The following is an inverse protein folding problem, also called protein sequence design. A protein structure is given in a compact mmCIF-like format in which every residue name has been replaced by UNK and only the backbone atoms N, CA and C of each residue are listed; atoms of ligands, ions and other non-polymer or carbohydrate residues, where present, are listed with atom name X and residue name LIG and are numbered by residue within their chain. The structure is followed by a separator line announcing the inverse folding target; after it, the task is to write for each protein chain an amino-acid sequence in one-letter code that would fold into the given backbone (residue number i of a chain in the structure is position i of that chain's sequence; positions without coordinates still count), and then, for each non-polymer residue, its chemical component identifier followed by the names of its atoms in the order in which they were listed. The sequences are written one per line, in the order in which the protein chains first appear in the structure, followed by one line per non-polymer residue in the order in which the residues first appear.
data_IF_826594507945
#
_entry.id   IF_826594507945
#
_cell.length_a   1.000
_cell.length_b   1.000
_cell.length_c   1.000
_cell.angle_alpha   90.00
_cell.angle_beta   90.00
_cell.angle_gamma   90.00
#
_symmetry.space_group_name_H-M   'P 1'
#
loop_
_entity.id
_entity.type
_entity.pdbx_description
1 polymer ?
#
# COMPACT_ATOMS: atom_id res chain seq x y z
N UNK A 1 11.82 -4.75 27.62
CA UNK A 1 12.50 -5.21 28.71
C UNK A 1 13.27 -7.05 27.94
N UNK A 2 12.60 -8.26 28.12
CA UNK A 2 12.72 -9.23 27.21
C UNK A 2 13.10 -9.47 25.86
N UNK A 3 12.13 -8.44 24.94
CA UNK A 3 12.40 -8.11 23.67
C UNK A 3 13.77 -7.76 23.53
N UNK A 4 13.97 -6.27 24.42
CA UNK A 4 15.71 -6.35 23.60
C UNK A 4 16.30 -6.72 23.93
N UNK A 5 16.38 -7.24 25.34
CA UNK A 5 17.50 -8.58 25.56
C UNK A 5 17.71 -9.61 25.03
N UNK A 6 16.81 -10.26 23.96
CA UNK A 6 16.81 -11.26 22.69
C UNK A 6 17.28 -11.08 21.46
N UNK A 7 17.46 -10.00 21.46
CA UNK A 7 17.77 -8.98 20.42
C UNK A 7 19.28 -8.35 20.77
N UNK A 8 19.33 -7.92 21.38
CA UNK A 8 20.96 -7.68 22.16
C UNK A 8 21.50 -9.06 21.88
N UNK A 9 20.93 -10.11 22.70
CA UNK A 9 21.95 -11.07 22.57
C UNK A 9 22.46 -12.21 21.40
N UNK A 10 21.15 -11.77 20.14
CA UNK A 10 21.08 -12.32 18.62
C UNK A 10 22.50 -11.28 18.00
N UNK A 11 22.18 -9.54 18.13
CA UNK A 11 23.14 -8.84 17.46
C UNK A 11 24.82 -9.02 18.07
N UNK A 12 24.43 -9.20 19.19
CA UNK A 12 26.15 -9.63 19.86
C UNK A 12 26.55 -10.95 19.47
N UNK A 13 26.17 -12.03 19.25
CA UNK A 13 26.12 -13.39 18.30
C UNK A 13 26.66 -13.18 16.87
N UNK A 14 25.82 -12.62 16.04
CA UNK A 14 26.18 -11.73 14.90
C UNK A 14 27.63 -11.55 14.95
N UNK A 15 27.37 -10.51 15.72
CA UNK A 15 28.86 -9.31 15.60
C UNK A 15 30.22 -9.98 15.92
N UNK A 16 30.40 -11.30 17.11
CA UNK A 16 30.87 -12.26 17.83
C UNK A 16 31.59 -13.38 15.91
N UNK A 17 30.35 -13.18 15.34
CA UNK A 17 30.72 -14.24 14.13
C UNK A 17 31.54 -13.03 13.48
N UNK A 18 30.82 -12.06 12.63
CA UNK A 18 31.53 -10.74 12.27
C UNK A 18 33.04 -10.68 12.17
N UNK A 19 33.11 -10.69 13.70
CA UNK A 19 34.41 -10.60 14.25
C UNK A 19 35.60 -11.59 13.90
N UNK A 20 34.92 -12.90 13.86
CA UNK A 20 35.73 -14.34 13.79
C UNK A 20 36.06 -14.29 11.97
N UNK A 21 34.85 -13.95 11.28
CA UNK A 21 35.34 -14.15 9.46
C UNK A 21 35.81 -13.12 8.87
N UNK A 22 35.76 -11.21 9.55
CA UNK A 22 36.33 -10.43 8.56
C UNK A 22 37.54 -9.97 8.79
N UNK A 23 38.47 -9.62 7.98
CA UNK A 23 39.57 -8.81 8.19
C UNK A 23 39.59 -7.70 9.08
N UNK A 24 40.58 -7.27 9.64
CA UNK A 24 40.71 -6.17 10.43
C UNK A 24 40.14 -4.76 9.83
N UNK A 25 40.71 -4.79 8.36
CA UNK A 25 40.42 -3.62 7.50
C UNK A 25 38.65 -3.54 7.27
N UNK A 26 37.98 -4.81 6.80
CA UNK A 26 36.75 -5.04 6.82
C UNK A 26 35.55 -4.80 7.75
N UNK A 27 35.66 -4.67 8.94
CA UNK A 27 35.52 -4.61 10.31
C UNK A 27 35.73 -2.98 10.67
N UNK A 28 36.99 -2.25 10.62
CA UNK A 28 37.22 -0.67 10.49
C UNK A 28 36.38 -0.15 9.25
N UNK A 29 36.06 -0.50 8.20
CA UNK A 29 35.05 -0.24 7.13
C UNK A 29 33.30 -0.36 7.31
N UNK A 30 33.02 -1.72 7.86
CA UNK A 30 31.92 -1.95 8.36
C UNK A 30 31.28 -1.03 9.38
N UNK A 31 32.13 -0.96 10.58
CA UNK A 31 32.26 0.31 11.52
C UNK A 31 32.21 1.20 11.39
N UNK A 32 32.78 2.46 10.56
CA UNK A 32 33.08 3.27 9.66
C UNK A 32 31.69 3.70 9.14
N UNK A 33 30.88 2.78 8.46
CA UNK A 33 30.06 3.01 7.73
C UNK A 33 29.16 2.85 8.29
N UNK A 34 28.31 2.28 9.08
CA UNK A 34 27.56 2.10 10.37
C UNK A 34 27.17 3.37 11.09
N UNK A 35 29.08 3.84 11.77
CA UNK A 35 28.98 4.98 12.44
C UNK A 35 28.45 6.42 11.25
N UNK A 36 28.97 6.15 10.01
CA UNK A 36 27.93 7.36 9.35
C UNK A 36 26.70 7.25 9.03
N UNK A 37 26.11 5.90 9.16
CA UNK A 37 25.09 5.85 8.50
C UNK A 37 24.12 6.57 9.49
N UNK A 38 24.38 6.30 10.82
CA UNK A 38 23.83 6.13 12.09
C UNK A 38 24.01 7.63 12.58
N UNK A 39 25.40 8.46 12.17
CA UNK A 39 25.41 9.83 11.57
C UNK A 39 24.14 10.84 10.94
N UNK A 40 24.24 9.76 9.81
CA UNK A 40 23.36 10.39 8.87
C UNK A 40 21.82 10.39 8.99
N UNK A 41 21.45 9.72 9.88
CA UNK A 41 20.16 9.11 10.64
C UNK A 41 20.18 10.47 11.44
N UNK A 42 20.77 10.77 12.43
CA UNK A 42 20.47 11.47 13.45
C UNK A 42 20.53 12.87 13.07
N UNK A 43 20.94 13.37 11.90
CA UNK A 43 20.87 14.83 11.57
C UNK A 43 19.83 14.81 10.92
N UNK A 44 19.36 13.91 10.02
CA UNK A 44 17.83 13.90 9.35
C UNK A 44 16.86 13.77 10.47
N UNK A 45 17.12 12.94 11.54
CA UNK A 45 15.51 12.90 12.35
C UNK A 45 15.65 14.70 13.04
N UNK A 46 16.21 15.01 13.39
CA UNK A 46 16.64 16.48 14.09
C UNK A 46 16.12 17.31 13.03
N UNK A 47 16.12 17.38 11.39
CA UNK A 47 15.53 18.30 10.55
C UNK A 47 14.51 18.04 10.86
N UNK A 48 13.92 16.77 10.73
CA UNK A 48 12.47 16.12 10.29
C UNK A 48 11.34 16.53 11.85
N UNK A 49 12.42 16.43 13.01
CA UNK A 49 11.32 17.20 14.28
C UNK A 49 11.20 18.61 13.84
N UNK A 50 12.64 19.75 13.60
CA UNK A 50 12.47 20.66 13.69
C UNK A 50 11.04 21.24 12.53
N UNK A 51 11.50 20.90 11.43
CA UNK A 51 10.46 20.75 9.92
C UNK A 51 8.70 20.53 11.04
N UNK A 52 8.46 19.16 11.40
CA UNK A 52 7.52 18.91 12.24
C UNK A 52 7.06 20.12 13.24
N UNK A 53 7.79 20.56 13.60
CA UNK A 53 7.63 21.87 14.61
C UNK A 53 6.85 23.13 14.13
N UNK A 54 7.38 23.25 12.99
CA UNK A 54 7.46 25.04 12.15
C UNK A 54 5.90 24.35 11.34
N UNK A 55 5.74 23.13 10.75
CA UNK A 55 4.69 22.38 10.15
C UNK A 55 3.80 23.11 11.44
N UNK A 56 3.64 22.35 11.94
CA UNK A 56 2.78 22.17 13.56
C UNK A 56 2.18 23.35 13.62
N UNK A 57 2.87 24.60 14.17
CA UNK A 57 2.61 26.23 14.64
C UNK A 57 1.35 26.69 13.35
N UNK A 58 2.38 26.41 12.08
CA UNK A 58 1.14 26.98 10.97
C UNK A 58 0.32 26.38 10.49
N UNK A 59 -0.51 24.69 11.17
CA UNK A 59 -1.46 24.07 10.58
C UNK A 59 -2.91 24.89 10.88
N UNK A 60 -3.05 26.06 11.32
CA UNK A 60 -4.24 26.85 11.77
C UNK A 60 -4.55 28.07 10.43
N UNK A 61 -3.47 28.03 9.62
CA UNK A 61 -3.59 28.65 8.31
C UNK A 61 -3.46 28.12 7.00
N UNK A 62 -2.79 27.14 7.20
CA UNK A 62 -2.88 25.69 6.26
C UNK A 62 -4.03 24.70 5.91
N UNK A 63 -4.66 24.71 6.76
CA UNK A 63 -5.89 23.08 6.73
C UNK A 63 -7.28 24.09 7.59
N UNK A 64 -8.03 23.52 7.22
CA UNK A 64 -9.48 23.73 7.77
C UNK A 64 -9.61 22.73 8.61
N UNK A 65 -8.92 21.26 8.50
CA UNK A 65 -9.19 20.35 8.83
C UNK A 65 -8.10 19.64 8.96
N UNK A 66 -7.52 19.36 10.58
CA UNK A 66 -5.95 18.17 10.78
C UNK A 66 -6.76 17.68 11.54
N UNK A 67 -6.61 16.03 11.30
CA UNK A 67 -6.74 15.18 12.65
C UNK A 67 -5.45 14.05 12.62
N UNK A 68 -4.69 14.02 13.52
CA UNK A 68 -3.67 13.31 13.80
C UNK A 68 -4.23 12.17 14.79
N UNK A 69 -3.72 10.73 14.51
CA UNK A 69 -4.14 9.49 15.47
C UNK A 69 -3.20 8.60 14.85
N UNK A 70 -2.65 8.37 16.19
CA UNK A 70 -1.45 7.73 16.24
C UNK A 70 -2.30 5.52 16.34
N UNK A 71 -1.97 5.10 15.62
CA UNK A 71 -2.36 4.05 15.62
C UNK A 71 -1.63 2.54 16.04
N UNK A 72 -2.70 1.96 16.94
CA UNK A 72 -1.46 0.95 17.80
C UNK A 72 -0.08 -0.18 16.72
N UNK A 73 -0.35 -0.07 15.62
CA UNK A 73 0.39 -0.78 14.27
C UNK A 73 0.54 0.19 13.20
N UNK A 74 1.78 -0.16 12.25
CA UNK A 74 1.39 0.88 11.03
C UNK A 74 0.87 0.19 9.94
N UNK A 75 -0.03 1.18 9.29
CA UNK A 75 -0.71 0.25 8.46
C UNK A 75 0.44 0.50 6.90
N UNK A 76 0.29 0.08 6.06
CA UNK A 76 0.79 -0.62 4.64
C UNK A 76 -0.77 0.27 3.82
N UNK A 77 -1.39 0.16 4.19
CA UNK A 77 -2.82 0.33 3.42
C UNK A 77 -3.57 1.16 3.94
N UNK A 78 -3.92 2.02 3.13
CA UNK A 78 -5.07 2.89 3.41
C UNK A 78 -6.40 3.03 2.29
N UNK A 79 -7.56 2.96 2.42
CA UNK A 79 -8.48 3.29 1.75
C UNK A 79 -9.90 3.69 1.87
N UNK A 80 -10.81 5.27 1.83
CA UNK A 80 -11.79 4.99 2.12
C UNK A 80 -12.96 4.30 1.21
N UNK A 81 -13.81 3.96 2.40
CA UNK A 81 -15.10 3.17 1.67
C UNK A 81 -16.12 4.26 1.33
N UNK A 82 -16.65 3.88 -0.36
CA UNK A 82 -17.31 5.25 -0.15
C UNK A 82 -19.29 5.13 0.44
N UNK A 83 -19.06 4.71 1.98
CA UNK A 83 -20.56 4.59 2.17
C UNK A 83 -20.17 5.85 3.01
N UNK A 84 -20.87 7.08 2.92
CA UNK A 84 -21.72 7.95 4.13
C UNK A 84 -22.30 7.73 5.41
N UNK A 85 -22.25 8.06 6.09
CA UNK A 85 -23.59 7.86 6.93
C UNK A 85 -24.10 9.06 7.57
N UNK A 86 -24.82 9.91 7.68
CA UNK A 86 -25.23 11.20 8.34
C UNK A 86 -26.38 10.92 9.34
N UNK A 87 -25.59 10.94 11.05
CA UNK A 87 -26.85 10.92 11.56
C UNK A 87 -27.78 11.78 11.79
N UNK A 88 -29.36 11.96 12.17
CA UNK A 88 -29.71 13.31 12.36
C UNK A 88 -29.69 14.21 13.40
N UNK A 89 -29.60 15.11 13.13
CA UNK A 89 -29.15 16.50 14.10
C UNK A 89 -27.57 15.97 15.11
N UNK A 90 -26.70 15.93 14.04
CA UNK A 90 -25.77 15.87 14.46
C UNK A 90 -24.77 16.40 13.33
N UNK A 91 -23.55 16.95 13.90
CA UNK A 91 -22.64 18.17 13.14
C UNK A 91 -21.58 17.77 12.10
N UNK A 92 -21.66 16.09 12.21
CA UNK A 92 -20.69 15.49 11.78
C UNK A 92 -21.19 14.03 10.59
N UNK A 93 -20.37 14.28 9.79
CA UNK A 93 -20.61 12.80 9.30
C UNK A 93 -19.70 11.39 9.42
N UNK A 94 -20.70 10.17 9.21
CA UNK A 94 -19.31 8.95 9.68
C UNK A 94 -19.19 8.48 8.12
N UNK A 95 -17.44 7.97 8.27
CA UNK A 95 -17.02 7.73 6.82
C UNK A 95 -16.25 6.73 7.58
N UNK A 96 -15.64 5.81 6.52
CA UNK A 96 -14.78 4.49 6.35
C UNK A 96 -13.71 4.60 5.99
N UNK A 97 -12.80 3.56 6.74
CA UNK A 97 -11.19 3.40 6.10
C UNK A 97 -11.11 2.13 6.22
N UNK A 98 -10.32 1.28 5.31
CA UNK A 98 -9.49 0.27 4.92
C UNK A 98 -8.43 0.50 5.19
N UNK A 99 -8.39 -0.13 6.13
CA UNK A 99 -6.54 -0.20 7.20
C UNK A 99 -6.13 -1.38 7.01
N UNK A 100 -4.73 -1.61 7.13
CA UNK A 100 -3.99 -2.97 7.55
C UNK A 100 -3.30 -2.93 8.91
N UNK A 101 -2.35 -4.09 9.49
CA UNK A 101 -1.75 -4.06 10.20
C UNK A 101 0.08 -4.41 9.91
N UNK A 102 1.09 -3.80 10.02
CA UNK A 102 2.22 -4.38 9.81
C UNK A 102 3.30 -4.86 11.50
N UNK A 103 3.05 -5.49 12.07
CA UNK A 103 3.54 -6.25 13.27
C UNK A 103 4.38 -6.78 13.14
N UNK A 104 5.42 -7.05 14.12
CA UNK A 104 6.86 -7.64 13.77
C UNK A 104 6.39 -9.60 14.05
N UNK A 105 5.55 -9.45 15.66
CA UNK A 105 5.39 -11.00 15.85
C UNK A 105 3.80 -10.88 16.63
N UNK A 106 3.34 -10.09 16.34
CA UNK A 106 1.97 -9.82 16.11
C UNK A 106 1.35 -10.43 15.24
N UNK A 107 -0.34 -10.61 16.04
CA UNK A 107 -1.42 -11.26 15.07
C UNK A 107 -1.43 -9.88 14.09
N UNK A 108 -1.51 -10.30 13.07
CA UNK A 108 -1.89 -9.30 11.83
C UNK A 108 -3.56 -9.17 11.41
N UNK A 109 -4.09 -7.99 11.15
CA UNK A 109 -5.33 -7.60 11.56
C UNK A 109 -6.00 -7.04 9.77
N UNK A 110 -6.77 -7.19 8.86
CA UNK A 110 -7.58 -6.39 8.33
C UNK A 110 -8.10 -5.57 9.31
N UNK A 111 -8.45 -4.36 8.79
CA UNK A 111 -9.03 -3.30 9.90
C UNK A 111 -9.91 -2.47 8.85
N UNK A 112 -11.06 -2.41 9.57
CA UNK A 112 -12.03 -1.00 9.02
C UNK A 112 -12.43 -0.39 10.21
N UNK A 113 -12.54 1.06 9.75
CA UNK A 113 -12.06 1.90 10.71
C UNK A 113 -13.01 2.68 11.06
N UNK A 114 -13.76 3.83 11.98
CA UNK A 114 -14.80 4.47 11.45
C UNK A 114 -14.30 6.01 11.65
N UNK A 115 -14.33 7.15 10.85
CA UNK A 115 -13.74 7.88 10.71
C UNK A 115 -15.32 9.16 11.00
N UNK A 116 -15.50 10.03 11.95
CA UNK A 116 -16.01 11.24 13.05
C UNK A 116 -15.35 12.80 11.87
N UNK A 117 -15.88 13.25 10.62
CA UNK A 117 -15.92 14.18 10.26
C UNK A 117 -16.78 15.29 9.65
N UNK A 118 -16.53 16.25 10.97
CA UNK A 118 -17.40 17.58 10.34
C UNK A 118 -18.06 17.44 8.99
N UNK A 119 -19.82 18.25 9.02
CA UNK A 119 -20.07 18.56 8.46
C UNK A 119 -19.71 20.15 7.76
N UNK A 120 -20.07 20.42 6.71
CA UNK A 120 -19.29 21.37 5.84
C UNK A 120 -20.42 22.72 6.42
N UNK A 121 -21.57 22.43 7.18
CA UNK A 121 -22.49 23.17 7.87
C UNK A 121 -22.40 23.45 9.02
N UNK A 122 -21.14 22.42 9.72
CA UNK A 122 -20.81 22.77 11.63
C UNK A 122 -20.22 24.00 11.19
N UNK A 123 -20.01 24.46 13.09
CA UNK A 123 -19.64 25.84 12.96
C UNK A 123 -18.16 25.47 13.71
N UNK A 124 -17.56 26.40 12.69
CA UNK A 124 -16.07 26.35 13.24
C UNK A 124 -15.68 26.82 15.30
N UNK A 125 -15.25 26.48 15.97
CA UNK A 125 -15.28 26.74 16.82
C UNK A 125 -13.62 26.75 17.50
N UNK A 126 -13.35 27.95 17.04
CA UNK A 126 -11.50 28.62 17.53
C UNK A 126 -11.70 28.34 18.67
N UNK A 127 -12.02 28.08 19.93
CA UNK A 127 -12.11 28.12 21.37
C UNK A 127 -11.36 26.63 21.56
N UNK A 128 -11.35 25.72 20.74
CA UNK A 128 -10.47 24.03 21.00
C UNK A 128 -8.89 24.71 20.14
N UNK A 129 -8.64 26.09 20.04
CA UNK A 129 -7.19 26.48 19.73
C UNK A 129 -6.47 26.14 20.85
N UNK A 130 -6.86 25.35 21.54
CA UNK A 130 -5.26 25.70 23.24
C UNK A 130 -3.79 25.31 22.67
N UNK A 131 -2.83 25.89 22.85
CA UNK A 131 -1.19 26.34 22.62
C UNK A 131 -1.12 25.19 23.48
N UNK A 132 -0.91 24.60 24.70
CA UNK A 132 -0.22 24.32 25.68
C UNK A 132 -0.64 22.54 26.11
N UNK A 133 -2.05 22.59 24.99
CA UNK A 133 -2.10 20.95 25.32
C UNK A 133 -1.99 19.78 23.79
N UNK A 134 -1.78 20.96 22.66
CA UNK A 134 -1.40 20.62 21.52
C UNK A 134 -2.32 19.78 20.36
N UNK A 135 -3.15 19.69 21.02
CA UNK A 135 -4.75 19.56 20.32
C UNK A 135 -4.93 20.96 19.52
N UNK A 136 -5.27 21.35 18.08
CA UNK A 136 -5.73 22.54 17.50
C UNK A 136 -6.56 21.73 16.07
N UNK A 137 -7.37 22.96 16.33
CA UNK A 137 -8.20 22.89 15.11
C UNK A 137 -9.22 21.89 15.33
N UNK A 138 -10.72 21.94 15.75
CA UNK A 138 -12.07 21.05 15.99
C UNK A 138 -12.52 22.15 15.18
N UNK A 139 -13.79 21.88 14.55
CA UNK A 139 -15.37 21.76 14.54
C UNK A 139 -15.97 21.63 15.61
N UNK A 140 -16.67 22.59 16.31
CA UNK A 140 -17.61 22.84 17.64
C UNK A 140 -17.41 21.21 18.04
N UNK A 141 -17.37 20.65 19.21
CA UNK A 141 -17.77 19.13 20.19
C UNK A 141 -17.49 18.28 19.56
N UNK A 142 -16.87 17.67 18.67
CA UNK A 142 -16.19 16.56 17.57
C UNK A 142 -14.84 16.65 17.60
N UNK A 143 -14.15 15.94 18.44
CA UNK A 143 -12.39 15.81 18.31
C UNK A 143 -12.73 14.48 17.29
N UNK A 144 -12.50 14.74 16.00
CA UNK A 144 -12.42 13.83 14.88
C UNK A 144 -12.09 12.58 15.69
N UNK A 145 -12.47 11.62 15.40
CA UNK A 145 -12.24 10.31 16.40
C UNK A 145 -12.13 9.35 15.34
N UNK A 146 -11.06 8.71 15.02
CA UNK A 146 -10.83 7.07 14.67
C UNK A 146 -11.14 6.11 15.32
N UNK A 147 -11.72 5.07 14.80
CA UNK A 147 -12.04 4.47 15.75
C UNK A 147 -12.15 3.02 15.08
N UNK A 148 -11.39 2.19 15.48
CA UNK A 148 -11.65 0.69 14.94
C UNK A 148 -12.62 -0.42 15.48
N UNK A 149 -13.64 -0.34 14.27
CA UNK A 149 -14.73 -0.92 14.82
C UNK A 149 -14.25 -2.40 14.34
N UNK A 150 -14.22 -3.22 13.18
CA UNK A 150 -13.62 -3.68 12.54
C UNK A 150 -12.50 -4.10 12.50
N UNK A 151 -11.87 -5.87 13.19
CA UNK A 151 -10.75 -6.23 13.03
C UNK A 151 -10.65 -7.62 12.79
N UNK A 152 -10.45 -8.03 11.61
CA UNK A 152 -9.94 -9.90 11.14
C UNK A 152 -8.65 -9.99 11.33
N UNK A 153 -8.66 -11.39 11.47
CA UNK A 153 -7.27 -12.06 11.67
C UNK A 153 -7.18 -11.75 9.86
N UNK A 154 -5.60 -11.83 10.04
CA UNK A 154 -4.95 -11.87 8.50
C UNK A 154 -3.68 -12.79 8.86
N UNK A 155 -3.58 -13.39 7.62
CA UNK A 155 -2.27 -14.13 7.53
C UNK A 155 -0.93 -13.08 7.35
N UNK A 156 -0.14 -12.53 8.09
CA UNK A 156 1.00 -11.56 7.89
C UNK A 156 0.40 -10.50 7.74
N UNK A 157 1.24 -9.62 7.16
CA UNK A 157 0.90 -7.91 7.08
C UNK A 157 0.35 -7.86 5.84
N UNK A 158 -0.55 -6.61 5.87
CA UNK A 158 -1.51 -6.41 5.35
C UNK A 158 -0.46 -5.30 3.78
N UNK A 159 -0.58 -6.01 2.89
CA UNK A 159 0.75 -5.25 1.83
C UNK A 159 -0.14 -4.35 1.06
N UNK A 160 -1.41 -4.53 0.97
CA UNK A 160 -2.35 -3.39 0.16
C UNK A 160 -3.82 -4.06 0.16
N UNK A 161 -5.09 -2.93 0.92
CA UNK A 161 -6.34 -3.80 0.55
C UNK A 161 -7.03 -2.90 -0.21
N UNK A 162 -8.14 -3.58 -1.06
CA UNK A 162 -9.39 -2.76 -2.17
C UNK A 162 -10.29 -3.52 -1.52
N UNK A 163 -11.12 -2.26 -1.93
CA UNK A 163 -12.85 -2.73 -1.61
C UNK A 163 -13.18 -2.96 -3.17
N UNK A 164 -14.03 -3.80 -3.51
CA UNK A 164 -14.69 -4.29 -4.94
C UNK A 164 -15.67 -3.07 -4.86
N UNK A 165 -15.31 -1.85 -6.48
CA UNK A 165 -16.29 -1.07 -6.29
C UNK A 165 -18.01 -1.34 -6.70
N UNK A 166 -18.23 -2.59 -7.05
CA UNK A 166 -19.92 -3.08 -6.82
C UNK A 166 -20.02 -3.33 -5.50
N UNK A 167 -19.56 -3.65 -4.78
CA UNK A 167 -19.99 -4.37 -3.63
C UNK A 167 -18.83 -4.12 -2.55
N UNK A 168 -18.77 -3.08 -2.17
CA UNK A 168 -18.00 -2.19 -0.99
C UNK A 168 -17.75 -3.21 0.37
N UNK A 169 -18.36 -4.15 0.32
CA UNK A 169 -17.94 -4.96 1.67
C UNK A 169 -17.41 -6.11 1.31
N UNK A 170 -16.63 -6.49 -0.11
CA UNK A 170 -15.79 -7.11 -0.54
C UNK A 170 -14.73 -6.45 -0.50
N UNK A 171 -13.47 -6.73 0.12
CA UNK A 171 -12.62 -6.30 0.45
C UNK A 171 -11.17 -7.96 -0.33
N UNK A 172 -10.44 -7.47 -1.02
CA UNK A 172 -8.89 -7.87 -1.24
C UNK A 172 -8.16 -7.60 -0.70
N UNK A 173 -6.61 -8.55 -0.41
CA UNK A 173 -5.75 -8.09 0.31
C UNK A 173 -4.39 -9.02 -0.13
N UNK A 174 -3.21 -8.28 -0.30
CA UNK A 174 -1.90 -8.40 -0.35
C UNK A 174 -1.59 -9.06 0.67
N UNK A 175 -0.86 -10.45 0.65
CA UNK A 175 -0.12 -11.22 1.87
C UNK A 175 1.09 -10.72 1.65
N UNK A 176 2.08 -11.56 2.85
CA UNK A 176 3.48 -11.58 2.22
C UNK A 176 4.10 -13.48 2.02
N UNK A 177 2.67 -13.72 1.49
CA UNK A 177 2.71 -14.86 0.69
C UNK A 177 2.29 -14.81 -0.71
N UNK A 178 2.20 -16.05 -1.44
CA UNK A 178 2.02 -16.04 -2.73
C UNK A 178 0.62 -15.49 -3.30
N UNK A 179 -0.10 -15.79 -1.32
CA UNK A 179 -1.88 -16.06 -1.79
C UNK A 179 -2.34 -14.18 -1.84
N UNK A 180 -3.38 -14.42 -2.69
CA UNK A 180 -4.06 -13.04 -2.41
C UNK A 180 -5.56 -13.89 -1.40
N UNK A 181 -5.82 -12.80 -0.63
CA UNK A 181 -7.42 -13.34 0.09
C UNK A 181 -8.49 -11.97 -0.08
N UNK A 182 -9.35 -12.76 -0.17
CA UNK A 182 -10.37 -11.71 -0.18
C UNK A 182 -11.20 -12.30 0.92
N UNK A 183 -12.28 -11.35 2.11
CA UNK A 183 -13.29 -10.99 3.14
C UNK A 183 -14.47 -10.13 2.78
N UNK A 184 -15.20 -10.53 3.15
CA UNK A 184 -16.90 -10.09 3.06
C UNK A 184 -16.53 -9.68 4.51
N UNK A 185 -16.63 -8.40 5.02
CA UNK A 185 -16.33 -7.80 6.23
C UNK A 185 -17.22 -7.71 6.99
N UNK A 186 -18.95 -8.14 6.62
CA UNK A 186 -20.27 -8.31 6.73
C UNK A 186 -20.22 -9.39 7.69
N UNK A 187 -19.68 -10.71 7.36
CA UNK A 187 -19.23 -12.02 7.10
C UNK A 187 -18.51 -12.36 8.94
N UNK A 188 -17.36 -11.35 9.06
CA UNK A 188 -16.71 -11.68 9.97
C UNK A 188 -17.29 -11.05 11.18
N UNK A 189 -16.87 -11.73 12.84
CA UNK A 189 -17.43 -10.57 13.64
C UNK A 189 -16.21 -9.05 13.96
N UNK A 190 -17.17 -8.29 14.50
CA UNK A 190 -16.35 -7.11 14.61
C UNK A 190 -15.15 -7.38 15.45
N UNK A 191 -15.24 -8.11 16.41
CA UNK A 191 -13.52 -8.27 17.49
C UNK A 191 -13.01 -9.82 16.75
N UNK A 192 -11.88 -9.96 16.60
CA UNK A 192 -11.27 -11.12 15.91
C UNK A 192 -11.00 -12.18 17.02
N UNK A 193 -11.61 -13.63 15.91
CA UNK A 193 -10.85 -14.96 16.97
C UNK A 193 -9.61 -15.12 17.52
N UNK A 194 -9.83 -15.28 18.77
CA UNK A 194 -8.69 -15.35 19.80
C UNK A 194 -7.72 -16.56 19.37
N UNK A 195 -8.05 -16.85 18.85
CA UNK A 195 -7.39 -18.34 17.98
C UNK A 195 -6.00 -18.04 17.00
N UNK A 196 -6.23 -16.76 16.67
CA UNK A 196 -5.53 -15.97 15.25
C UNK A 196 -5.54 -16.26 14.26
N UNK A 197 -6.65 -17.51 14.00
CA UNK A 197 -6.99 -17.97 12.61
C UNK A 197 -7.35 -16.99 11.65
N UNK A 198 -6.52 -17.64 10.47
CA UNK A 198 -7.42 -16.44 9.36
C UNK A 198 -8.10 -17.31 8.63
N UNK A 199 -9.52 -16.18 8.08
CA UNK A 199 -10.53 -17.35 7.69
C UNK A 199 -11.03 -16.61 6.69
N UNK A 200 -10.04 -16.10 5.65
CA UNK A 200 -10.86 -16.09 4.23
C UNK A 200 -11.58 -16.66 3.77
N UNK A 201 -12.80 -15.78 3.13
CA UNK A 201 -13.61 -16.22 2.45
C UNK A 201 -13.50 -16.60 0.94
N UNK A 202 -12.05 -16.13 0.10
CA UNK A 202 -11.81 -16.43 -0.69
C UNK A 202 -10.53 -16.44 -0.67
N UNK A 203 -9.31 -17.62 -1.04
CA UNK A 203 -7.78 -17.77 -1.33
C UNK A 203 -8.07 -18.02 -2.98
N UNK A 204 -6.94 -16.77 -3.61
CA UNK A 204 -6.78 -16.47 -4.70
C UNK A 204 -5.39 -17.22 -4.75
N UNK A 205 -5.23 -17.98 -5.98
CA UNK A 205 -3.67 -18.44 -6.43
C UNK A 205 -3.56 -18.32 -7.27
N UNK A 206 -1.97 -18.14 -8.16
CA UNK A 206 -1.29 -17.95 -8.95
C UNK A 206 -0.25 -17.62 -8.75
N UNK A 207 0.24 -16.55 -8.48
CA UNK A 207 1.52 -16.21 -7.61
C UNK A 207 2.08 -17.00 -7.29
N UNK A 208 3.56 -17.15 -7.37
CA UNK A 208 4.74 -17.69 -6.33
C UNK A 208 5.55 -16.73 -5.62
N UNK A 209 4.95 -15.06 -5.35
CA UNK A 209 5.69 -14.52 -3.95
C UNK A 209 4.69 -13.46 -4.04
N UNK A 210 4.72 -12.79 -3.20
CA UNK A 210 4.10 -11.61 -2.62
C UNK A 210 4.41 -10.45 -3.48
N UNK A 211 3.31 -9.50 -2.94
CA UNK A 211 3.30 -8.05 -3.71
C UNK A 211 2.35 -7.27 -3.45
N UNK A 212 2.55 -5.99 -4.36
CA UNK A 212 1.95 -4.74 -3.97
C UNK A 212 0.86 -4.53 -4.51
N UNK A 213 0.98 -4.17 -5.85
CA UNK A 213 -0.13 -4.14 -7.06
C UNK A 213 -1.68 -4.73 -7.03
N UNK A 214 -2.78 -4.15 -6.74
CA UNK A 214 -3.41 -4.95 -6.32
C UNK A 214 -5.43 -3.72 -6.93
N UNK A 215 -5.81 -4.10 -7.99
CA UNK A 215 -6.71 -3.56 -8.73
C UNK A 215 -7.98 -4.13 -8.85
N UNK A 216 -9.50 -3.43 -8.46
CA UNK A 216 -10.60 -4.38 -9.09
C UNK A 216 -10.99 -3.68 -10.44
N UNK A 217 -11.61 -4.44 -11.28
CA UNK A 217 -12.41 -3.97 -12.41
C UNK A 217 -13.91 -3.29 -11.70
N UNK A 218 -13.81 -1.77 -12.44
CA UNK A 218 -14.76 -1.15 -12.26
C UNK A 218 -15.99 -1.17 -12.85
N UNK A 219 -15.91 -2.12 -14.07
CA UNK A 219 -16.85 -2.23 -15.21
C UNK A 219 -17.15 -3.75 -15.43
N UNK A 220 -15.99 -4.25 -14.46
CA UNK A 220 -16.53 -5.89 -14.67
C UNK A 220 -16.50 -6.35 -13.27
N UNK A 221 -18.08 -6.65 -13.07
CA UNK A 221 -18.05 -7.08 -10.95
C UNK A 221 -17.32 -8.36 -10.94
N UNK A 222 -16.31 -8.27 -9.71
CA UNK A 222 -15.66 -9.05 -9.28
C UNK A 222 -14.18 -9.51 -10.56
N UNK A 223 -14.08 -8.70 -11.51
CA UNK A 223 -12.34 -9.07 -11.81
C UNK A 223 -11.84 -8.31 -11.22
N UNK A 224 -10.19 -9.06 -10.75
CA UNK A 224 -9.58 -8.59 -9.79
C UNK A 224 -8.43 -8.77 -10.32
N UNK A 225 -6.96 -7.51 -10.68
CA UNK A 225 -5.88 -7.47 -10.91
C UNK A 225 -4.71 -7.55 -9.88
N UNK A 226 -4.12 -8.45 -9.84
CA UNK A 226 -2.71 -8.18 -9.02
C UNK A 226 -1.66 -8.36 -9.24
N UNK A 227 0.03 -7.49 -8.64
CA UNK A 227 1.20 -7.61 -8.94
C UNK A 227 2.14 -8.16 -8.24
N UNK A 228 3.06 -8.47 -8.68
CA UNK A 228 4.13 -9.50 -7.73
C UNK A 228 5.25 -9.65 -7.87
N UNK A 229 6.42 -10.29 -7.28
CA UNK A 229 7.62 -10.09 -6.65
C UNK A 229 8.18 -11.11 -7.91
N UNK A 230 7.30 -12.00 -8.48
CA UNK A 230 7.49 -13.45 -9.59
C UNK A 230 7.26 -12.60 -11.03
N UNK A 231 7.55 -11.69 -11.10
CA UNK A 231 7.39 -10.82 -12.39
C UNK A 231 6.01 -10.89 -13.40
N UNK A 232 5.03 -11.73 -12.54
CA UNK A 232 3.72 -12.05 -13.40
C UNK A 232 2.73 -10.82 -12.78
N UNK A 233 2.03 -10.63 -13.43
CA UNK A 233 0.21 -10.32 -13.43
C UNK A 233 -0.86 -11.04 -13.14
N UNK A 234 -1.43 -11.10 -12.15
CA UNK A 234 -2.70 -12.26 -12.28
C UNK A 234 -3.92 -11.66 -12.38
N UNK A 235 -4.98 -12.37 -13.02
CA UNK A 235 -6.18 -12.17 -13.09
C UNK A 235 -7.34 -13.00 -12.34
N UNK A 236 -7.97 -12.41 -11.67
CA UNK A 236 -9.22 -13.55 -11.26
C UNK A 236 -10.20 -13.11 -11.33
N UNK A 237 -11.87 -13.75 -11.99
CA UNK A 237 -12.74 -13.42 -11.54
C UNK A 237 -13.43 -14.57 -10.56
N UNK A 238 -13.49 -14.00 -9.52
CA UNK A 238 -14.12 -14.80 -8.00
C UNK A 238 -15.32 -14.73 -8.22
N UNK A 239 -16.86 -14.47 -9.42
CA UNK A 239 -17.69 -14.77 -9.43
C UNK A 239 -17.88 -16.24 -9.88
N UNK A 240 -17.00 -16.76 -10.57
CA UNK A 240 -16.29 -17.77 -11.21
C UNK A 240 -16.78 -19.21 -10.47
N UNK A 241 -16.92 -18.58 -8.80
CA UNK A 241 -16.73 -19.85 -7.75
C UNK A 241 -15.42 -20.23 -7.84
N UNK A 242 -14.77 -21.19 -6.75
CA UNK A 242 -13.79 -21.89 -5.81
C UNK A 242 -14.04 -23.34 -6.51
N UNK A 243 -13.46 -23.53 -7.44
CA UNK A 243 -13.39 -24.90 -7.91
C UNK A 243 -13.29 -26.57 -6.59
N UNK A 244 -12.61 -25.75 -5.63
CA UNK A 244 -12.23 -26.78 -4.34
C UNK A 244 -12.29 -25.68 -3.19
N UNK A 245 -13.02 -26.37 -1.90
CA UNK A 245 -12.81 -25.51 -1.06
C UNK A 245 -13.37 -23.68 -1.35
N UNK A 246 -12.64 -23.28 -0.97
CA UNK A 246 -12.32 -21.33 -1.15
C UNK A 246 -11.48 -20.94 -1.98
N UNK A 247 -10.62 -22.24 -2.85
CA UNK A 247 -9.57 -21.71 -3.61
C UNK A 247 -10.04 -21.21 -5.01
N UNK A 248 -9.67 -20.49 -5.82
CA UNK A 248 -9.88 -19.75 -6.73
C UNK A 248 -8.39 -19.82 -7.51
N UNK A 249 -8.34 -20.06 -8.69
CA UNK A 249 -7.14 -20.16 -9.40
C UNK A 249 -7.16 -18.79 -10.70
N UNK A 250 -6.09 -18.69 -10.99
CA UNK A 250 -5.91 -17.84 -11.65
C UNK A 250 -6.49 -17.76 -13.10
N UNK A 251 -6.91 -17.11 -13.53
CA UNK A 251 -7.81 -16.81 -14.84
C UNK A 251 -6.93 -16.56 -16.20
N UNK A 252 -6.18 -16.02 -15.95
CA UNK A 252 -5.01 -15.49 -16.75
C UNK A 252 -3.62 -15.22 -15.73
N UNK A 253 -2.69 -15.28 -16.45
CA UNK A 253 -1.29 -14.92 -15.90
C UNK A 253 -0.43 -13.77 -16.83
N UNK A 254 -0.43 -13.06 -16.36
CA UNK A 254 0.52 -12.21 -17.95
C UNK A 254 2.19 -11.95 -17.70
N UNK A 255 3.05 -12.21 -18.09
CA UNK A 255 4.46 -12.39 -18.04
C UNK A 255 5.26 -11.67 -18.47
N UNK A 256 4.78 -10.57 -19.21
CA UNK A 256 5.19 -9.42 -19.79
C UNK A 256 6.20 -8.70 -19.59
N UNK A 257 6.40 -8.45 -18.00
CA UNK A 257 7.55 -7.72 -17.20
C UNK A 257 8.87 -8.51 -17.00
N UNK A 258 9.99 -8.06 -16.76
CA UNK A 258 11.22 -9.22 -16.31
C UNK A 258 11.60 -8.82 -14.98
N UNK A 259 11.16 -7.77 -14.41
CA UNK A 259 11.96 -7.29 -13.31
C UNK A 259 10.24 -7.55 -12.27
N UNK A 260 10.41 -7.34 -10.66
CA UNK A 260 9.58 -6.88 -9.92
C UNK A 260 7.87 -6.55 -10.75
N UNK A 261 7.04 -6.73 -10.64
CA UNK A 261 5.76 -6.11 -10.98
C UNK A 261 5.64 -5.34 -9.71
N UNK A 262 5.71 -3.59 -9.93
CA UNK A 262 4.87 -2.91 -8.63
C UNK A 262 3.90 -2.79 -8.87
N UNK A 263 3.00 -2.20 -9.52
CA UNK A 263 1.36 -2.04 -9.19
C UNK A 263 0.70 -2.22 -10.84
N UNK A 264 -0.49 -2.44 -10.71
CA UNK A 264 -1.62 -2.56 -11.55
C UNK A 264 -1.95 -2.07 -11.43
N UNK A 265 -3.13 -1.20 -12.44
CA UNK A 265 -4.59 -0.72 -12.77
C UNK A 265 -5.63 -1.01 -13.90
N UNK A 266 -6.70 -1.20 -13.28
CA UNK A 266 -7.48 -1.57 -13.98
C UNK A 266 -7.75 0.06 -15.25
N UNK A 267 -8.18 0.69 -16.43
CA UNK A 267 -8.70 1.92 -16.98
C UNK A 267 -10.26 1.85 -16.56
N UNK A 268 -10.44 2.95 -15.89
CA UNK A 268 -11.33 3.58 -15.34
C UNK A 268 -12.46 3.39 -15.84
N UNK A 269 -12.87 3.40 -17.38
CA UNK A 269 -13.92 3.28 -18.64
C UNK A 269 -14.15 1.95 -19.76
N UNK A 270 -12.51 1.42 -20.03
CA UNK A 270 -12.25 0.37 -20.79
C UNK A 270 -12.16 -0.93 -19.92
N UNK A 271 -13.23 -1.85 -19.88
CA UNK A 271 -13.28 -2.81 -19.35
C UNK A 271 -12.43 -3.93 -19.76
N UNK A 272 -11.52 -4.15 -20.64
CA UNK A 272 -10.42 -4.65 -21.10
C UNK A 272 -9.25 -4.00 -21.01
N UNK A 273 -8.89 -3.54 -20.80
CA UNK A 273 -8.00 -2.42 -20.65
C UNK A 273 -6.98 -2.10 -19.09
N UNK A 274 -5.70 -2.65 -18.99
CA UNK A 274 -5.20 -2.19 -17.76
C UNK A 274 -3.39 -1.75 -18.09
N UNK A 275 -3.22 -1.15 -16.68
CA UNK A 275 -1.77 -0.70 -16.63
C UNK A 275 -1.08 -1.67 -16.09
N UNK A 276 0.38 -2.04 -16.17
CA UNK A 276 1.29 -2.24 -15.00
C UNK A 276 2.72 -1.55 -15.12
N UNK A 277 3.18 -1.50 -14.08
CA UNK A 277 4.54 -0.76 -13.85
C UNK A 277 5.22 -2.02 -12.89
N UNK A 278 6.49 -2.02 -13.77
CA UNK A 278 7.33 -3.43 -12.52
C UNK A 278 9.16 -2.34 -12.74
N UNK A 279 9.96 -2.90 -11.77
CA UNK A 279 11.34 -2.51 -11.68
C UNK A 279 12.29 -2.46 -13.21
N UNK A 280 11.87 -3.06 -13.91
CA UNK A 280 12.31 -3.05 -15.45
C UNK A 280 11.96 -2.19 -16.19
N UNK A 281 11.64 -0.84 -15.25
CA UNK A 281 11.88 0.29 -15.92
C UNK A 281 10.89 0.43 -17.38
N UNK A 282 9.77 -0.12 -17.26
CA UNK A 282 8.60 0.46 -18.26
C UNK A 282 6.77 -0.11 -17.60
N UNK A 283 6.28 0.76 -18.34
CA UNK A 283 4.85 0.98 -18.42
C UNK A 283 4.27 0.09 -19.55
N UNK A 284 3.48 -0.98 -19.38
CA UNK A 284 2.62 -2.31 -20.36
C UNK A 284 1.45 -1.46 -19.94
N UNK A 285 1.14 -1.13 -21.36
CA UNK A 285 -0.74 -1.42 -21.25
C UNK A 285 -1.10 -2.75 -21.89
N UNK A 286 -1.84 -3.44 -21.45
CA UNK A 286 -2.44 -4.81 -21.99
C UNK A 286 -3.82 -4.44 -22.34
N UNK A 287 -4.30 -4.70 -23.70
CA UNK A 287 -5.46 -4.24 -24.47
C UNK A 287 -5.78 -5.97 -24.93
N UNK A 288 -7.19 -5.96 -24.70
CA UNK A 288 -8.06 -7.22 -25.89
C UNK A 288 -8.20 -7.86 -24.64
N UNK A 289 -9.54 -8.86 -24.85
CA UNK A 289 -10.22 -9.85 -24.34
C UNK A 289 -9.56 -11.52 -24.46
N UNK A 290 -9.68 -12.52 -23.71
CA UNK A 290 -9.25 -13.99 -24.10
C UNK A 290 -8.68 -14.14 -25.47
N UNK A 291 -7.70 -14.50 -25.71
CA UNK A 291 -7.25 -15.08 -26.93
C UNK A 291 -7.96 -16.67 -27.21
N UNK A 292 -8.80 -17.39 -27.71
CA UNK A 292 -9.65 -18.40 -28.12
C UNK A 292 -8.12 -19.20 -28.14
N UNK A 293 -8.25 -20.92 -27.59
CA UNK A 293 -7.09 -21.73 -28.19
C UNK A 293 -6.41 -21.79 -29.31
N UNK A 294 -7.83 -21.40 -30.11
CA UNK A 294 -7.47 -21.34 -31.68
C UNK A 294 -6.52 -19.84 -32.47
N UNK A 295 -7.07 -19.07 -31.50
CA UNK A 295 -6.12 -17.88 -31.82
C UNK A 295 -4.45 -17.88 -31.31
N UNK A 296 -4.56 -18.46 -30.21
CA UNK A 296 -2.79 -18.69 -29.60
C UNK A 296 -2.31 -19.34 -30.92
N UNK A 297 -2.06 -19.84 -31.89
CA UNK A 297 -1.57 -20.49 -32.52
C UNK A 297 -1.18 -19.42 -33.26
N UNK A 298 -1.74 -18.25 -33.46
CA UNK A 298 -1.29 -17.19 -34.72
C UNK A 298 -0.69 -16.19 -34.37
N UNK A 299 -0.24 -16.30 -32.78
CA UNK A 299 0.85 -15.29 -31.93
C UNK A 299 -0.02 -14.75 -30.92
N UNK A 300 1.41 -14.32 -29.56
CA UNK A 300 0.51 -13.65 -28.47
C UNK A 300 0.08 -12.05 -28.92
N UNK A 301 -0.96 -11.82 -28.13
CA UNK A 301 -1.77 -10.59 -28.03
C UNK A 301 -0.82 -9.15 -28.16
N UNK A 302 -0.62 -8.29 -29.38
CA UNK A 302 -0.20 -7.06 -29.29
C UNK A 302 0.40 -6.48 -27.92
N UNK A 303 1.13 -6.20 -26.94
CA UNK A 303 1.55 -5.85 -25.92
C UNK A 303 2.37 -4.52 -26.47
N UNK A 304 1.25 -3.59 -26.54
CA UNK A 304 2.14 -2.01 -26.35
C UNK A 304 2.53 -1.80 -25.70
N UNK A 305 3.99 -1.75 -25.57
CA UNK A 305 5.04 -1.32 -24.30
C UNK A 305 5.65 -0.22 -24.98
N UNK A 306 5.21 1.10 -24.38
CA UNK A 306 5.95 2.32 -24.83
C UNK A 306 6.64 2.92 -23.33
N UNK A 307 7.87 2.46 -23.92
CA UNK A 307 8.88 3.32 -22.63
C UNK A 307 8.65 4.92 -23.11
N UNK A 308 8.52 5.27 -21.72
CA UNK A 308 8.22 6.84 -22.11
C UNK A 308 9.25 7.84 -21.70
N UNK A 309 10.29 6.65 -21.41
CA UNK A 309 11.49 7.52 -21.04
C UNK A 309 12.52 6.91 -22.05
N UNK A 310 12.51 8.43 -22.75
CA UNK A 310 14.15 8.34 -23.68
C UNK A 310 13.99 9.79 -23.18
N UNK A 311 14.97 10.29 -22.29
CA UNK A 311 15.72 11.05 -22.57
C UNK A 311 16.94 11.42 -23.62
N UNK A 312 16.64 11.85 -24.46
CA UNK A 312 17.67 12.31 -25.41
C UNK A 312 18.17 13.24 -25.20
N UNK A 313 19.52 12.69 -24.70
CA UNK A 313 20.69 13.94 -24.28
C UNK A 313 20.82 14.08 -26.12
N UNK A 314 20.51 15.01 -26.33
CA UNK A 314 20.77 15.73 -27.25
C UNK A 314 22.50 16.17 -27.53
N UNK A 315 23.41 15.61 -27.96
CA UNK A 315 24.68 15.91 -28.19
C UNK A 315 24.82 17.06 -29.15
N UNK A 316 25.01 18.22 -28.52
CA UNK A 316 25.23 19.31 -29.28
C UNK A 316 26.32 19.69 -29.47
N UNK A 317 27.38 19.00 -31.04
CA UNK A 317 28.69 18.73 -30.96
C UNK A 317 28.91 20.13 -31.68
N UNK A 318 29.78 21.10 -30.46
CA UNK A 318 30.57 22.75 -30.73
C UNK A 318 31.60 21.80 -31.92
N UNK A 319 30.61 22.64 -33.46
CA UNK A 319 31.21 22.88 -34.98
C UNK A 319 30.46 24.07 -35.67
N UNK A 320 30.14 25.16 -34.96
CA UNK A 320 30.25 26.63 -36.27
C UNK A 320 30.57 27.94 -35.81
N UNK A 321 31.28 27.87 -35.40
CA UNK A 321 32.20 29.19 -35.00
C UNK A 321 33.66 29.30 -35.48
N UNK A 322 33.87 28.92 -36.87
CA UNK A 322 34.86 30.02 -37.36
C UNK A 322 34.12 31.16 -38.17
N UNK A 323 34.75 32.25 -38.09
CA UNK A 323 33.90 33.56 -38.33
C UNK A 323 34.62 33.62 -40.07
N UNK A 324 33.64 34.09 -40.82
CA UNK A 324 33.90 34.96 -41.61
C UNK A 324 34.12 36.58 -40.95
N UNK A 325 35.07 37.20 -41.11
CA UNK A 325 35.86 38.60 -40.61
C UNK A 325 36.66 38.94 -41.06
N UNK A 326 36.67 39.79 -41.99
CA UNK A 326 38.08 40.69 -42.89
C UNK A 326 38.65 39.95 -43.87
#
# INVERSE_FOLDING_TARGET
MKIERDIEKKLERQRRFQEKVSSPLELELQTVVSCHLVFEDTVEERVINEEYKIWKKNTPFLYDLVMTHALQWPSLTVQWLPEVTKPEGKDYALHWLVLGTHTSDEQNHLVVARVHIPNDDAQFDASHCDSDKGEFGGFGSVTGKIECEIKINHEGEVNRARYMPQNPHIIATKTPSSDVLVFDYTKHPAKPDPSGECNPDLRLRGHQKEGYGLSWNSNLSGHLLSASDDHTVCLWDINAGPKEGKIVDAKAIFTGHSAVVEDVAWHLLHESLFGSVADDQKLMIKIGEEQSAEDAEDGPPELLAENIYNDEESDVTTSELEGQGS
#
